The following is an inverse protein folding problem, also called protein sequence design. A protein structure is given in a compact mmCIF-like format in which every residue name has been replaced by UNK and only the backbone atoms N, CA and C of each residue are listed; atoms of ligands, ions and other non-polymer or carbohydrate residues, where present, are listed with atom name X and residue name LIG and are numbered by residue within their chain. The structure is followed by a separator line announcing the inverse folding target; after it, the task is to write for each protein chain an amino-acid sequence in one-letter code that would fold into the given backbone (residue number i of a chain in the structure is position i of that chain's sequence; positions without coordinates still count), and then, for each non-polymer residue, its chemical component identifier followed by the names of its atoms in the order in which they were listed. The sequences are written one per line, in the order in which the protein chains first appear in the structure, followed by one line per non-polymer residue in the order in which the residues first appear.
data_IF_002220372962
#
_entry.id   IF_002220372962
#
_cell.length_a   1.000
_cell.length_b   1.000
_cell.length_c   1.000
_cell.angle_alpha   90.00
_cell.angle_beta   90.00
_cell.angle_gamma   90.00
#
_symmetry.space_group_name_H-M   'P 1'
#
loop_
_entity.id
_entity.type
_entity.pdbx_description
1 polymer ?
#
# COMPACT_ATOMS: atom_id res chain seq x y z
N UNK A 1 16.19 9.79 3.45
CA UNK A 1 16.37 8.09 3.44
C UNK A 1 16.66 7.59 2.07
N UNK A 2 16.82 6.39 2.11
CA UNK A 2 17.09 5.44 0.66
C UNK A 2 15.81 4.41 0.94
N UNK A 3 14.69 4.55 -0.26
CA UNK A 3 13.42 4.25 0.09
C UNK A 3 13.13 3.38 -1.40
N UNK A 4 12.83 1.83 -1.06
CA UNK A 4 12.63 0.99 -2.73
C UNK A 4 10.86 0.83 -2.69
N UNK A 5 10.12 1.29 -3.85
CA UNK A 5 8.98 1.49 -4.18
C UNK A 5 8.70 0.22 -5.56
N UNK A 6 8.06 -0.81 -4.61
CA UNK A 6 7.70 -1.84 -5.70
C UNK A 6 6.38 -1.51 -6.29
N UNK A 7 6.26 -1.68 -7.38
CA UNK A 7 4.72 -1.25 -8.28
C UNK A 7 5.04 0.41 -8.81
N UNK A 8 6.15 0.86 -8.67
CA UNK A 8 6.08 1.97 -9.34
C UNK A 8 5.85 2.68 -10.31
N UNK A 9 5.65 1.66 -10.83
CA UNK A 9 4.22 2.05 -12.83
C UNK A 9 3.14 1.88 -12.58
N UNK A 10 2.54 1.81 -11.29
CA UNK A 10 1.01 1.77 -10.68
C UNK A 10 0.22 3.20 -10.10
N UNK A 11 -0.32 3.76 -10.53
CA UNK A 11 -0.81 4.40 -9.99
C UNK A 11 -0.67 4.89 -8.39
N UNK A 12 -0.78 4.11 -7.38
CA UNK A 12 -0.18 4.77 -6.26
C UNK A 12 1.23 4.91 -6.00
N UNK A 13 1.70 3.76 -6.56
CA UNK A 13 3.64 3.50 -6.36
C UNK A 13 3.97 4.98 -7.58
N UNK A 14 3.82 4.92 -8.60
CA UNK A 14 4.05 6.13 -8.96
C UNK A 14 4.22 7.60 -8.68
N UNK A 15 3.47 7.79 -7.66
CA UNK A 15 3.05 8.77 -6.78
C UNK A 15 4.06 9.25 -5.57
N UNK A 16 3.96 7.83 -5.12
CA UNK A 16 4.83 7.34 -3.63
C UNK A 16 5.87 7.61 -4.19
N UNK A 17 7.01 7.25 -5.44
CA UNK A 17 8.24 7.87 -5.79
C UNK A 17 8.44 9.37 -6.13
N UNK A 18 7.30 9.84 -6.74
CA UNK A 18 7.50 11.42 -6.93
C UNK A 18 7.26 12.16 -5.78
N UNK A 19 6.66 11.88 -4.82
CA UNK A 19 6.70 12.41 -3.26
C UNK A 19 7.51 12.16 -2.69
N UNK A 20 8.19 11.20 -2.19
CA UNK A 20 9.52 10.83 -2.17
C UNK A 20 10.89 11.34 -2.36
N UNK A 21 10.93 11.49 -3.93
CA UNK A 21 11.50 12.00 -4.37
C UNK A 21 11.50 13.38 -4.17
N UNK A 22 10.42 14.63 -3.98
CA UNK A 22 10.32 15.78 -4.20
C UNK A 22 10.71 16.07 -2.49
N UNK A 23 10.51 15.48 -1.63
CA UNK A 23 10.88 15.53 -0.22
C UNK A 23 12.76 15.03 -0.16
N UNK A 24 13.34 14.83 -1.13
CA UNK A 24 14.81 14.73 -1.62
C UNK A 24 15.20 13.08 -0.47
N UNK A 25 14.49 12.41 -0.80
CA UNK A 25 14.60 10.64 -0.32
C UNK A 25 15.35 10.48 -1.91
N UNK A 26 16.29 9.53 -1.82
CA UNK A 26 16.90 8.92 -2.67
C UNK A 26 15.44 7.26 -2.92
N UNK A 27 14.82 7.16 -4.09
CA UNK A 27 14.45 6.43 -4.42
C UNK A 27 14.99 5.33 -5.85
N UNK A 28 14.50 4.09 -5.22
CA UNK A 28 14.68 2.92 -6.02
C UNK A 28 13.35 2.71 -6.65
N UNK A 29 12.98 2.68 -7.76
CA UNK A 29 11.42 2.11 -8.35
C UNK A 29 11.50 1.47 -8.98
N UNK A 30 11.39 0.51 -8.40
CA UNK A 30 10.83 -1.29 -8.77
C UNK A 30 9.30 -1.76 -9.34
N UNK A 31 9.62 -2.23 -10.94
CA UNK A 31 8.43 -2.37 -11.46
C UNK A 31 8.85 -3.99 -12.16
N UNK A 32 8.03 -5.15 -12.91
CA UNK A 32 8.42 -6.13 -13.55
C UNK A 32 9.02 -6.17 -14.82
N UNK A 33 8.60 -4.69 -15.46
CA UNK A 33 9.16 -4.56 -16.48
C UNK A 33 9.72 -2.89 -16.95
N UNK A 34 10.97 -2.69 -17.48
CA UNK A 34 10.76 -1.04 -17.87
C UNK A 34 12.77 -0.82 -17.78
N UNK A 35 12.72 0.11 -18.44
CA UNK A 35 14.53 0.56 -18.57
C UNK A 35 14.26 1.81 -17.86
N UNK A 36 15.65 2.36 -17.62
CA UNK A 36 16.64 3.13 -16.51
C UNK A 36 15.56 4.44 -16.78
N UNK A 37 15.07 5.32 -15.44
CA UNK A 37 15.54 4.58 -14.02
C UNK A 37 14.80 3.59 -13.26
N UNK A 38 13.72 2.70 -14.12
CA UNK A 38 13.09 1.57 -13.53
C UNK A 38 13.97 0.38 -13.09
N UNK A 39 13.76 0.22 -12.03
CA UNK A 39 14.70 -1.59 -11.87
C UNK A 39 14.02 -2.29 -11.92
N UNK A 40 14.46 -3.37 -12.98
CA UNK A 40 13.53 -4.62 -13.30
C UNK A 40 13.33 -5.98 -12.30
N UNK A 41 12.43 -6.03 -11.41
CA UNK A 41 12.65 -7.07 -10.98
C UNK A 41 10.89 -7.54 -10.22
N UNK A 42 10.56 -8.60 -10.40
CA UNK A 42 9.60 -9.24 -10.23
C UNK A 42 9.45 -9.49 -8.74
N UNK A 43 8.39 -8.78 -8.04
CA UNK A 43 8.65 -8.70 -6.28
C UNK A 43 8.51 -10.10 -5.36
N UNK A 44 7.91 -11.60 -6.44
CA UNK A 44 8.07 -12.52 -6.11
C UNK A 44 9.81 -13.00 -6.09
N UNK A 45 10.47 -12.74 -6.71
CA UNK A 45 11.92 -12.90 -6.55
C UNK A 45 12.18 -12.47 -5.27
N UNK A 46 12.43 -13.62 -4.32
CA UNK A 46 12.94 -13.25 -3.18
C UNK A 46 14.35 -12.51 -2.76
N UNK A 47 15.16 -13.03 -3.61
CA UNK A 47 16.61 -12.95 -3.84
C UNK A 47 16.84 -11.41 -4.07
N UNK A 48 16.36 -11.29 -5.26
CA UNK A 48 16.39 -9.83 -5.65
C UNK A 48 15.92 -8.83 -4.70
N UNK A 49 14.73 -9.05 -4.57
CA UNK A 49 14.23 -8.03 -3.34
C UNK A 49 14.96 -7.68 -1.81
N UNK A 50 15.34 -9.03 -1.74
CA UNK A 50 16.50 -8.86 -0.66
C UNK A 50 17.73 -8.09 -0.82
N UNK A 51 18.17 -7.99 -2.05
CA UNK A 51 19.22 -7.38 -2.47
C UNK A 51 19.02 -5.96 -2.47
N UNK A 52 18.03 -5.72 -2.97
CA UNK A 52 17.62 -4.40 -2.88
C UNK A 52 17.28 -3.81 -1.60
N UNK A 53 16.56 -4.06 -0.74
CA UNK A 53 16.10 -4.34 0.23
C UNK A 53 17.51 -3.68 1.66
N UNK A 54 18.22 -4.97 1.05
CA UNK A 54 19.61 -4.49 2.57
C UNK A 54 20.68 -3.34 2.26
N UNK A 55 19.97 -2.33 1.01
CA UNK A 55 20.84 -1.39 1.23
C UNK A 55 19.88 0.16 1.49
N UNK A 56 18.43 -0.33 1.47
CA UNK A 56 17.16 0.19 1.79
C UNK A 56 16.92 0.75 3.91
N UNK A 57 16.80 2.03 3.61
CA UNK A 57 15.78 2.65 4.86
C UNK A 57 14.50 1.98 5.18
N UNK A 58 13.80 2.08 4.34
CA UNK A 58 12.46 1.65 4.21
C UNK A 58 12.19 0.93 2.19
N UNK A 59 10.80 0.37 2.30
CA UNK A 59 10.22 -0.07 1.29
C UNK A 59 9.01 -0.12 1.67
N UNK A 60 8.34 0.09 0.45
CA UNK A 60 7.05 0.94 -0.36
C UNK A 60 6.31 -0.18 -0.85
N UNK A 61 5.54 -1.80 -0.71
CA UNK A 61 4.71 -2.27 -1.69
C UNK A 61 3.54 -1.89 -2.14
N UNK A 62 3.69 -1.09 -3.00
CA UNK A 62 2.45 -0.77 -3.83
C UNK A 62 2.03 -1.66 -5.23
N UNK A 63 2.04 -2.96 -5.02
CA UNK A 63 1.92 -3.75 -5.87
C UNK A 63 0.24 -3.68 -6.11
N UNK A 64 -0.53 -3.68 -7.61
CA UNK A 64 -1.48 -4.15 -7.61
C UNK A 64 -1.59 -5.51 -8.62
N UNK A 65 -2.32 -6.37 -8.48
CA UNK A 65 -2.79 -7.06 -9.93
C UNK A 65 -3.33 -6.66 -10.70
N UNK A 66 -2.94 -7.76 -11.83
CA UNK A 66 -3.72 -7.03 -12.71
C UNK A 66 -4.96 -8.08 -12.54
N UNK A 67 -6.37 -7.15 -13.60
CA UNK A 67 -7.43 -8.47 -13.31
C UNK A 67 -7.49 -9.73 -13.80
N UNK A 68 -7.94 -10.41 -13.33
CA UNK A 68 -7.89 -12.30 -12.92
C UNK A 68 -7.03 -12.63 -12.88
N UNK A 69 -5.82 -12.10 -11.89
CA UNK A 69 -4.37 -12.49 -11.05
C UNK A 69 -4.68 -12.03 -9.92
N UNK A 70 -5.42 -11.83 -9.12
CA UNK A 70 -5.90 -10.93 -8.09
C UNK A 70 -5.37 -12.95 -7.01
N UNK A 71 -5.47 -13.62 -7.39
CA UNK A 71 -4.51 -14.95 -7.12
C UNK A 71 -3.12 -15.14 -6.46
N UNK A 72 -2.38 -13.81 -7.10
CA UNK A 72 -0.92 -13.55 -6.86
C UNK A 72 -0.71 -12.52 -5.62
N UNK A 73 -1.68 -12.20 -4.83
CA UNK A 73 -1.34 -11.04 -3.93
C UNK A 73 -0.32 -11.77 -2.84
N UNK A 74 -1.12 -12.73 -2.50
CA UNK A 74 -0.90 -13.64 -1.50
C UNK A 74 0.82 -13.92 -1.72
N UNK A 75 1.00 -14.12 -2.34
CA UNK A 75 2.29 -14.78 -2.81
C UNK A 75 3.81 -13.95 -3.06
N UNK A 76 2.90 -12.26 -3.70
CA UNK A 76 4.14 -11.12 -3.80
C UNK A 76 4.38 -10.53 -2.29
N UNK A 77 3.03 -10.54 -1.71
CA UNK A 77 3.42 -10.23 -0.02
C UNK A 77 4.44 -10.98 0.85
N UNK A 78 3.74 -11.83 0.49
CA UNK A 78 4.93 -12.80 1.95
C UNK A 78 6.29 -12.81 0.68
N UNK A 79 6.68 -12.45 -0.09
CA UNK A 79 7.83 -12.57 -0.70
C UNK A 79 8.27 -11.13 -0.41
N UNK A 80 7.94 -10.55 -0.42
CA UNK A 80 8.10 -8.87 0.13
C UNK A 80 8.44 -9.24 1.56
N UNK A 81 7.51 -9.48 2.38
CA UNK A 81 7.40 -9.90 3.86
C UNK A 81 9.10 -10.92 4.21
N UNK A 82 9.22 -11.56 3.76
CA UNK A 82 10.01 -12.19 4.05
C UNK A 82 11.68 -11.40 3.71
N UNK A 83 11.28 -10.86 2.85
CA UNK A 83 12.30 -10.10 2.19
C UNK A 83 13.04 -9.09 3.14
N UNK A 84 12.01 -8.61 3.28
CA UNK A 84 11.57 -7.27 4.89
C UNK A 84 12.26 -7.81 6.21
N UNK A 85 12.20 -8.81 6.77
CA UNK A 85 12.25 -10.03 7.83
C UNK A 85 14.30 -10.41 7.59
N UNK A 86 14.28 -10.81 6.53
CA UNK A 86 15.49 -10.91 5.95
C UNK A 86 16.52 -10.19 6.46
N UNK A 87 16.40 -8.88 6.06
CA UNK A 87 17.33 -7.15 5.81
C UNK A 87 16.88 -6.59 7.11
N UNK A 88 15.67 -6.87 7.88
CA UNK A 88 15.61 -6.17 8.46
C UNK A 88 14.69 -4.44 8.73
N UNK A 89 14.74 -4.75 7.02
CA UNK A 89 13.78 -3.23 6.46
C UNK A 89 12.82 -3.06 6.37
N UNK A 90 12.18 -1.65 7.15
CA UNK A 90 10.62 -1.63 7.49
C UNK A 90 9.28 -1.53 6.16
N UNK A 91 8.73 -2.32 6.05
CA UNK A 91 8.03 -2.47 4.80
C UNK A 91 6.61 -1.26 4.88
N UNK A 92 6.42 -0.97 4.09
CA UNK A 92 4.54 -0.48 4.12
C UNK A 92 3.90 -1.13 2.83
N UNK A 93 2.78 -1.79 3.29
CA UNK A 93 2.06 -2.09 2.63
C UNK A 93 1.25 -1.35 2.01
N UNK A 94 0.51 -0.95 1.05
CA UNK A 94 -0.39 -0.19 0.36
C UNK A 94 -1.44 -1.16 0.13
N UNK A 95 -2.50 -1.55 0.71
CA UNK A 95 -3.14 -2.05 0.19
C UNK A 95 -5.11 -1.77 -0.37
N UNK A 96 -6.12 -2.11 0.34
CA UNK A 96 -7.16 -1.70 -0.06
C UNK A 96 -8.15 -1.80 1.12
N UNK A 97 -9.38 -1.15 0.90
CA UNK A 97 -10.15 -0.69 1.81
C UNK A 97 -11.22 -1.78 2.73
N UNK A 98 -11.11 -3.08 1.85
CA UNK A 98 -12.08 -4.09 2.11
C UNK A 98 -11.76 -4.99 3.79
N UNK A 99 -10.09 -4.78 4.09
CA UNK A 99 -9.91 -4.98 5.68
C UNK A 99 -10.71 -4.07 6.37
N UNK A 100 -10.79 -3.29 6.35
CA UNK A 100 -11.47 -2.25 7.26
C UNK A 100 -13.42 -2.52 7.88
N UNK A 101 -12.99 -1.87 8.76
CA UNK A 101 -14.65 -2.00 9.57
C UNK A 101 -15.77 -1.07 8.79
N UNK A 102 -16.86 -1.10 8.57
CA UNK A 102 -17.57 -0.60 7.70
C UNK A 102 -18.32 0.26 9.18
N UNK A 103 -18.48 1.66 9.16
CA UNK A 103 -18.62 2.76 10.45
C UNK A 103 -20.00 2.64 11.37
N UNK A 104 -20.92 1.96 10.08
CA UNK A 104 -21.96 1.73 10.47
C UNK A 104 -22.61 -0.01 11.39
N UNK A 105 -21.93 -0.44 10.73
CA UNK A 105 -22.55 -2.56 11.14
C UNK A 105 -21.19 -2.82 11.96
N UNK A 106 -20.23 -2.49 11.86
CA UNK A 106 -18.86 -2.89 12.15
C UNK A 106 -18.71 -4.34 11.08
N UNK A 107 -19.16 -4.51 10.17
CA UNK A 107 -19.31 -5.71 9.42
C UNK A 107 -17.94 -5.36 8.35
N UNK A 108 -16.64 -6.12 8.13
CA UNK A 108 -15.82 -5.86 6.80
C UNK A 108 -16.83 -5.01 5.74
N UNK A 109 -15.88 -3.85 5.45
CA UNK A 109 -16.23 -3.53 3.98
C UNK A 109 -16.38 -4.01 2.53
N UNK A 110 -15.72 -5.34 3.07
CA UNK A 110 -15.94 -5.72 1.83
C UNK A 110 -16.98 -6.57 1.67
N UNK A 111 -17.81 -6.40 2.94
CA UNK A 111 -19.49 -7.19 2.79
C UNK A 111 -20.51 -6.29 2.74
N UNK A 112 -19.86 -4.92 2.55
CA UNK A 112 -20.80 -3.74 2.24
C UNK A 112 -20.82 -3.39 0.62
N UNK A 113 -21.79 -3.18 0.02
CA UNK A 113 -21.76 -2.85 -1.19
C UNK A 113 -21.90 -2.15 -1.69
N UNK A 114 -21.88 -0.55 -0.73
CA UNK A 114 -22.03 0.74 -0.88
C UNK A 114 -20.60 1.08 -1.24
N UNK A 115 -19.85 0.57 -0.26
CA UNK A 115 -18.22 0.86 -0.83
C UNK A 115 -17.44 0.11 -2.01
N UNK A 116 -17.91 -1.15 -1.80
CA UNK A 116 -17.68 -2.85 -2.34
C UNK A 116 -18.52 -3.16 -3.64
N UNK A 117 -18.81 -2.66 -4.60
CA UNK A 117 -19.42 -3.06 -5.79
C UNK A 117 -19.02 -4.51 -6.39
N UNK A 118 -20.40 -5.44 -6.60
CA UNK A 118 -20.01 -6.48 -6.88
C UNK A 118 -18.54 -6.98 -8.17
N UNK A 119 -18.47 -5.77 -8.98
CA UNK A 119 -17.20 -5.84 -10.16
C UNK A 119 -15.65 -5.97 -9.26
N UNK A 120 -15.94 -5.21 -7.90
CA UNK A 120 -14.55 -4.95 -7.54
C UNK A 120 -14.34 -6.22 -6.20
N UNK A 121 -15.44 -6.75 -6.48
CA UNK A 121 -15.34 -7.66 -5.07
C UNK A 121 -13.93 -8.56 -5.32
N UNK A 122 -13.80 -9.18 -5.68
CA UNK A 122 -12.68 -9.97 -6.16
C UNK A 122 -10.95 -9.35 -5.81
N UNK A 123 -10.74 -7.93 -6.39
CA UNK A 123 -9.79 -7.29 -5.99
C UNK A 123 -9.92 -7.00 -4.87
N UNK A 124 -10.92 -6.61 -3.78
CA UNK A 124 -11.58 -6.49 -2.52
C UNK A 124 -10.86 -7.51 -1.49
N UNK A 125 -11.09 -8.82 -1.69
CA UNK A 125 -11.51 -9.98 -1.40
C UNK A 125 -9.65 -10.48 -1.37
N UNK A 126 -8.98 -9.70 -2.47
CA UNK A 126 -7.68 -10.12 -2.70
C UNK A 126 -7.06 -9.00 -1.51
N UNK A 127 -7.06 -7.93 -1.32
CA UNK A 127 -6.36 -6.78 -0.03
C UNK A 127 -6.88 -7.07 1.13
N UNK A 128 -7.79 -8.16 1.06
CA UNK A 128 -7.96 -8.73 2.57
C UNK A 128 -7.13 -10.24 2.88
N UNK A 129 -6.85 -10.72 1.68
CA UNK A 129 -5.88 -11.76 1.93
C UNK A 129 -4.60 -11.72 1.86
N UNK A 130 -4.27 -10.24 1.27
CA UNK A 130 -3.28 -9.75 1.44
C UNK A 130 -3.07 -9.06 3.30
N UNK A 131 -3.34 -8.69 4.08
CA UNK A 131 -3.45 -8.41 5.59
C UNK A 131 -3.44 -9.06 6.10
N UNK A 132 -4.14 -10.49 6.05
CA UNK A 132 -3.90 -12.30 6.87
C UNK A 132 -2.55 -12.69 6.49
N UNK A 133 -1.94 -12.15 5.23
CA UNK A 133 -0.65 -12.40 5.14
C UNK A 133 0.39 -11.83 5.90
N UNK A 134 0.41 -10.76 6.11
CA UNK A 134 0.82 -9.76 7.46
C UNK A 134 0.65 -10.17 8.30
N UNK A 135 -0.58 -10.08 8.86
CA UNK A 135 -0.70 -10.38 10.40
C UNK A 135 -0.22 -11.67 11.14
N UNK A 136 0.48 -12.52 10.89
CA UNK A 136 1.50 -13.24 11.37
C UNK A 136 2.50 -13.51 11.18
N UNK A 137 3.26 -12.43 10.14
CA UNK A 137 4.58 -12.50 9.43
C UNK A 137 5.65 -11.67 11.01
N UNK A 138 6.49 -12.23 10.87
CA UNK A 138 7.56 -11.36 11.73
C UNK A 138 8.59 -9.88 11.36
N UNK A 139 8.22 -10.10 10.25
CA UNK A 139 8.96 -8.63 9.62
C UNK A 139 8.38 -7.49 10.27
N UNK A 140 9.05 -6.17 9.96
CA UNK A 140 8.29 -5.14 10.96
C UNK A 140 7.70 -4.44 9.94
N UNK A 141 6.23 -4.55 9.35
CA UNK A 141 5.52 -4.31 8.69
C UNK A 141 4.34 -3.06 8.92
N UNK A 142 3.90 -2.13 7.83
CA UNK A 142 2.57 -1.54 8.24
C UNK A 142 1.90 -1.62 7.40
N UNK A 143 1.01 -1.77 7.13
CA UNK A 143 -0.51 -1.96 6.13
C UNK A 143 -1.38 -0.22 6.18
N UNK A 144 -1.42 0.09 5.03
CA UNK A 144 -1.84 1.15 4.82
C UNK A 144 -3.84 0.95 3.50
N UNK A 145 -4.75 0.81 4.71
CA UNK A 145 -5.75 0.89 4.10
C UNK A 145 -6.18 1.87 3.01
N UNK A 146 -6.33 2.02 1.68
CA UNK A 146 -6.83 3.90 1.19
C UNK A 146 -8.23 3.33 1.89
N UNK A 147 -8.97 4.76 1.65
CA UNK A 147 -10.68 4.59 1.34
C UNK A 147 -11.47 3.73 0.17
N UNK A 148 -12.55 3.92 0.33
CA UNK A 148 -13.63 3.15 -0.74
C UNK A 148 -13.49 3.73 -2.09
N UNK A 149 -12.95 4.76 -2.11
CA UNK A 149 -12.98 5.68 -3.67
C UNK A 149 -11.18 6.28 -3.33
N UNK A 150 -10.79 5.69 -4.21
CA UNK A 150 -9.12 5.86 -4.22
C UNK A 150 -8.74 6.23 -5.93
N UNK A 151 -9.12 7.43 -6.32
CA UNK A 151 -8.42 8.04 -8.11
C UNK A 151 -7.31 8.83 -7.99
N UNK A 152 -6.85 10.10 -9.43
CA UNK A 152 -5.66 10.56 -8.79
C UNK A 152 -6.55 11.94 -8.63
N UNK A 153 -6.01 12.73 -8.27
CA UNK A 153 -6.58 14.21 -7.78
C UNK A 153 -5.77 15.32 -7.85
N UNK A 154 -5.89 16.25 -6.69
CA UNK A 154 -4.85 17.26 -6.52
C UNK A 154 -4.62 17.06 -5.07
N UNK A 155 -3.31 17.13 -4.84
CA UNK A 155 -2.15 17.00 -4.13
C UNK A 155 -2.63 18.13 -2.87
N UNK A 156 -3.63 18.01 -1.72
CA UNK A 156 -3.09 19.13 -1.12
C UNK A 156 -2.96 19.19 0.24
N UNK A 157 -2.27 17.69 0.92
CA UNK A 157 -1.46 17.62 1.77
C UNK A 157 -2.42 17.84 2.85
N UNK A 158 -3.39 17.60 3.03
CA UNK A 158 -4.47 17.02 4.01
C UNK A 158 -5.41 15.97 4.05
N UNK A 159 -5.69 15.29 5.13
CA UNK A 159 -6.48 13.85 5.46
C UNK A 159 -5.70 13.69 6.80
N UNK A 160 -7.51 13.29 7.09
CA UNK A 160 -7.48 12.51 8.15
C UNK A 160 -7.02 11.33 8.72
N UNK A 161 -6.69 10.94 9.40
CA UNK A 161 -5.85 9.08 9.89
C UNK A 161 -7.07 8.78 10.57
N UNK A 162 -7.13 7.54 10.39
CA UNK A 162 -7.78 6.66 11.59
C UNK A 162 -7.22 5.12 11.73
N UNK A 163 -7.95 4.51 12.39
CA UNK A 163 -6.95 2.99 12.41
C UNK A 163 -8.10 2.12 11.49
N UNK A 164 -8.77 1.16 11.92
CA UNK A 164 -9.22 -0.53 11.18
C UNK A 164 -10.79 0.55 10.87
N UNK A 165 -11.25 1.08 11.10
CA UNK A 165 -13.07 2.19 10.41
C UNK A 165 -12.43 3.21 9.29
N UNK A 166 -13.69 2.37 8.56
CA UNK A 166 -13.75 3.19 7.37
C UNK A 166 -13.76 4.72 7.55
N UNK A 167 -13.05 6.00 7.21
CA UNK A 167 -13.23 7.21 7.50
C UNK A 167 -14.27 7.35 6.52
N UNK A 168 -15.30 8.37 6.64
CA UNK A 168 -16.51 9.29 5.39
C UNK A 168 -16.06 10.75 5.87
N UNK A 169 -16.21 10.88 5.00
CA UNK A 169 -16.51 12.77 4.82
C UNK A 169 -17.93 13.58 5.20
N UNK A 170 -18.44 13.89 5.17
CA UNK A 170 -19.84 14.63 5.81
C UNK A 170 -20.95 14.37 5.23
N UNK A 171 -20.62 14.17 3.45
CA UNK A 171 -21.16 13.65 2.79
C UNK A 171 -21.81 11.92 2.55
N UNK A 172 -21.03 11.74 3.74
CA UNK A 172 -21.25 9.93 3.67
C UNK A 172 -20.12 9.13 2.41
N UNK A 173 -19.22 9.94 1.63
CA UNK A 173 -18.21 9.53 1.18
C UNK A 173 -16.67 9.35 1.97
N UNK A 174 -16.46 7.71 1.66
CA UNK A 174 -14.87 7.14 2.08
C UNK A 174 -13.66 7.63 0.45
N UNK A 175 -12.78 8.70 0.53
CA UNK A 175 -12.39 9.20 -0.35
C UNK A 175 -11.16 9.55 0.16
N UNK A 176 -9.89 9.18 -1.29
CA UNK A 176 -8.71 10.49 -1.04
C UNK A 176 -7.90 10.53 -2.40
N UNK A 177 -7.17 11.50 -2.39
CA UNK A 177 -6.55 11.27 -4.06
C UNK A 177 -5.64 10.26 -4.05
N UNK A 178 -4.82 10.23 -4.94
CA UNK A 178 -3.58 8.84 -4.91
C UNK A 178 -2.27 9.82 -4.38
N UNK A 179 -2.51 11.36 -4.96
CA UNK A 179 -1.50 12.78 -4.64
C UNK A 179 -1.19 12.20 -3.23
N UNK A 180 -2.41 12.62 -2.34
CA UNK A 180 -2.85 12.55 -0.61
C UNK A 180 -2.73 11.05 -0.01
N UNK A 181 -3.12 10.24 -0.79
CA UNK A 181 -2.03 9.03 -0.42
C UNK A 181 -0.56 8.83 0.16
N UNK A 182 -0.20 9.11 -1.03
CA UNK A 182 1.28 9.29 -1.40
C UNK A 182 2.28 10.49 -0.15
N UNK A 183 1.26 11.68 -0.09
CA UNK A 183 1.85 12.04 1.15
C UNK A 183 1.42 11.16 2.20
N UNK A 184 0.46 10.18 2.79
CA UNK A 184 0.09 10.13 4.04
C UNK A 184 1.50 8.33 3.70
N UNK A 185 1.50 8.07 2.95
CA UNK A 185 2.83 7.14 2.60
C UNK A 185 4.18 7.25 3.00
N UNK A 186 4.08 8.98 2.70
CA UNK A 186 5.67 8.96 3.25
C UNK A 186 5.50 9.94 4.31
N UNK A 187 4.51 10.19 5.24
CA UNK A 187 4.24 10.87 6.71
C UNK A 187 4.71 9.45 7.68
N UNK A 188 4.16 8.31 7.18
CA UNK A 188 4.36 7.17 7.87
C UNK A 188 5.59 6.70 7.95
N UNK A 189 6.36 6.75 6.74
CA UNK A 189 7.62 6.13 6.72
C UNK A 189 8.77 7.45 7.45
N UNK A 190 8.61 8.54 7.51
CA UNK A 190 9.02 9.79 7.84
C UNK A 190 9.16 9.96 9.82
N UNK A 191 7.87 9.50 9.97
CA UNK A 191 6.90 9.74 11.17
C UNK A 191 5.92 8.41 11.71
N UNK A 192 6.54 7.24 12.08
CA UNK A 192 5.78 6.16 12.13
C UNK A 192 4.39 6.57 13.38
N UNK A 193 3.40 6.26 13.00
CA UNK A 193 2.13 6.30 13.90
C UNK A 193 1.87 5.40 14.60
N UNK A 194 3.01 4.29 14.77
CA UNK A 194 2.98 2.91 15.94
C UNK A 194 1.99 2.00 15.65
N UNK A 195 0.77 2.32 14.43
CA UNK A 195 -0.28 0.95 14.38
C UNK A 195 0.54 0.73 13.33
N UNK A 196 0.35 -1.13 13.06
CA UNK A 196 0.19 -1.71 12.17
C UNK A 196 -0.37 -1.73 11.04
N UNK A 197 -1.94 -1.27 11.32
CA UNK A 197 -2.71 -1.12 10.44
C UNK A 197 -3.76 0.41 10.64
N UNK A 198 -3.42 0.88 9.48
CA UNK A 198 -4.38 2.17 9.41
C UNK A 198 -4.84 2.69 8.33
N UNK A 199 -5.77 3.82 8.42
CA UNK A 199 -6.42 4.10 7.05
C UNK A 199 -6.34 5.75 6.78
N UNK A 200 -6.34 5.97 5.86
CA UNK A 200 -6.66 7.59 5.57
C UNK A 200 -7.67 7.86 4.63
N UNK A 201 -8.30 9.36 4.45
CA UNK A 201 -9.63 9.77 3.99
C UNK A 201 -9.43 11.11 4.35
N UNK A 202 -10.36 12.11 3.48
CA UNK A 202 -10.72 13.60 3.62
C UNK A 202 -11.84 13.57 4.31
#
# INVERSE_FOLDING_TARGET
MKIVVFGATGMVGVRVAHEATARGHAVTAVARSGAHPLVPVDARDRDRVADLLGTADAAVGAVRPRPGAEASVPETTAALLDAAAATGTPLLVVGGAAPLRSPDTAALVVDDERFVPAPWRAIALASLTQLRVCEPHPARWTYLSPPALLEPGERTGRYRRGTTTLLLDADGRSRISAEDLAVAVLDELENPGGDRHFTVAY
#
